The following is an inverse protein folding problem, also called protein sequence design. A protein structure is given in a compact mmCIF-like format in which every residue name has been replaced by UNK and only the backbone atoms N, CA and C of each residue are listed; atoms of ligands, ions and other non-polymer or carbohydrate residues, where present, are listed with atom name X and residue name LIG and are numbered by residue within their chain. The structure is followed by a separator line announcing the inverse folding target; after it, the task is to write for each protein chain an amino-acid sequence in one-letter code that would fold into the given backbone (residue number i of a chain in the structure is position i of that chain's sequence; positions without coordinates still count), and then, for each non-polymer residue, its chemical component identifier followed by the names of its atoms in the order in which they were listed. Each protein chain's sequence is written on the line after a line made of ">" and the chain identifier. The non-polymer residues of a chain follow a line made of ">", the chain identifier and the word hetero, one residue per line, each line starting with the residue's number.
data_IF_031278013448
#
_entry.id   IF_031278013448
#
_cell.length_a   1.000
_cell.length_b   1.000
_cell.length_c   1.000
_cell.angle_alpha   90.00
_cell.angle_beta   90.00
_cell.angle_gamma   90.00
#
_symmetry.space_group_name_H-M   'P 1'
#
loop_
_entity.id
_entity.type
_entity.pdbx_description
1 polymer ?
#
# COMPACT_ATOMS: atom_id res chain seq x y z
N UNK A 1 -4.71 33.32 -24.61
CA UNK A 1 -4.17 32.02 -23.68
C UNK A 1 -3.50 30.90 -24.03
N UNK A 2 -2.57 30.77 -23.22
CA UNK A 2 -2.55 29.22 -23.84
C UNK A 2 -2.88 28.35 -23.34
N UNK A 3 -3.13 27.24 -24.12
CA UNK A 3 -4.13 26.31 -23.75
C UNK A 3 -3.11 25.12 -22.59
N UNK A 4 -4.23 24.80 -21.91
CA UNK A 4 -3.60 24.08 -20.83
C UNK A 4 -4.53 22.36 -20.59
N UNK A 5 -3.58 21.48 -20.42
CA UNK A 5 -4.40 19.59 -20.14
C UNK A 5 -3.82 19.68 -18.94
N UNK A 6 -4.71 18.32 -18.46
CA UNK A 6 -4.15 18.30 -17.32
C UNK A 6 -3.62 16.91 -17.51
N UNK A 7 -2.90 16.41 -16.15
CA UNK A 7 -2.35 15.16 -15.88
C UNK A 7 -2.87 14.58 -14.65
N UNK A 8 -2.82 13.34 -14.58
CA UNK A 8 -3.31 12.91 -13.37
C UNK A 8 -2.09 11.86 -13.04
N UNK A 9 -1.10 12.63 -11.82
CA UNK A 9 -0.21 11.55 -10.98
C UNK A 9 -0.81 10.71 -10.36
N UNK A 10 0.00 9.34 -10.36
CA UNK A 10 -0.32 8.19 -9.10
C UNK A 10 -1.20 8.43 -7.22
N UNK A 11 -0.26 9.40 -7.29
CA UNK A 11 -0.74 10.02 -5.99
C UNK A 11 -1.85 11.43 -6.01
N UNK A 12 -2.35 11.27 -7.07
CA UNK A 12 -3.72 12.09 -6.93
C UNK A 12 -3.77 13.43 -7.36
N UNK A 13 -2.74 13.80 -7.58
CA UNK A 13 -2.02 15.18 -7.78
C UNK A 13 -2.17 15.27 -9.50
N UNK A 14 -2.74 16.63 -9.45
CA UNK A 14 -3.34 17.19 -10.82
C UNK A 14 -2.41 17.83 -11.43
N UNK A 15 -1.77 17.88 -12.41
CA UNK A 15 -0.58 18.85 -12.86
C UNK A 15 -0.92 19.90 -14.31
N UNK A 16 -1.11 20.72 -14.48
CA UNK A 16 -1.22 21.35 -15.28
C UNK A 16 -0.11 21.80 -16.43
N UNK A 17 -0.28 21.06 -17.36
CA UNK A 17 0.68 21.58 -18.58
C UNK A 17 0.44 22.35 -19.42
N UNK A 18 1.12 23.42 -19.97
CA UNK A 18 1.10 23.78 -21.07
C UNK A 18 1.10 22.83 -22.70
N UNK A 19 0.53 22.94 -23.26
CA UNK A 19 0.42 22.19 -24.66
C UNK A 19 1.33 22.66 -25.77
N UNK A 20 1.74 23.77 -25.51
CA UNK A 20 2.80 24.12 -26.98
C UNK A 20 4.08 23.79 -26.27
N UNK A 21 4.12 23.99 -25.30
CA UNK A 21 5.90 23.70 -24.58
C UNK A 21 6.11 22.85 -23.75
N UNK A 22 4.84 21.62 -22.88
CA UNK A 22 4.85 20.69 -22.42
C UNK A 22 5.57 21.04 -20.77
N UNK A 23 5.33 22.52 -20.84
CA UNK A 23 5.60 22.95 -19.28
C UNK A 23 4.36 22.31 -18.14
N UNK A 24 5.34 22.04 -17.18
CA UNK A 24 4.40 21.93 -15.75
C UNK A 24 4.72 22.80 -15.16
N UNK A 25 3.22 23.49 -15.25
CA UNK A 25 3.15 24.66 -13.62
C UNK A 25 3.13 23.62 -12.58
N UNK A 26 3.96 24.32 -11.59
CA UNK A 26 4.63 23.81 -10.11
C UNK A 26 3.98 25.15 -9.63
N UNK A 27 2.21 24.41 -8.23
CA UNK A 27 1.66 25.29 -7.83
C UNK A 27 2.05 24.83 -6.22
N UNK A 28 2.26 25.78 -5.46
CA UNK A 28 3.01 25.47 -3.77
C UNK A 28 1.53 24.85 -3.24
N UNK A 29 2.60 23.95 -2.68
CA UNK A 29 1.12 23.04 -1.63
C UNK A 29 1.49 23.47 -0.12
N UNK A 30 0.55 24.24 0.60
CA UNK A 30 0.49 24.49 1.70
C UNK A 30 1.84 24.74 2.40
N UNK A 31 2.69 25.72 2.80
CA UNK A 31 4.12 25.45 3.70
C UNK A 31 4.84 24.83 2.76
N UNK A 32 4.73 24.27 1.72
CA UNK A 32 6.01 23.98 0.97
C UNK A 32 6.44 24.49 -0.25
N UNK A 33 7.59 25.00 -0.19
CA UNK A 33 8.39 25.84 -1.38
C UNK A 33 8.23 24.79 -2.75
N UNK A 34 7.71 25.50 -3.82
CA UNK A 34 7.99 24.93 -5.13
C UNK A 34 9.48 25.11 -5.54
N UNK A 35 10.38 24.14 -6.37
CA UNK A 35 11.42 24.59 -6.92
C UNK A 35 11.48 25.30 -8.44
N UNK A 36 12.22 25.29 -8.83
CA UNK A 36 12.25 25.86 -10.12
C UNK A 36 11.65 24.95 -11.21
N UNK A 37 11.41 25.47 -12.32
CA UNK A 37 10.88 24.89 -12.81
C UNK A 37 12.43 24.56 -13.57
N UNK A 38 12.27 22.92 -14.34
CA UNK A 38 13.73 21.89 -15.27
C UNK A 38 12.65 21.53 -16.00
N UNK A 39 12.61 21.69 -17.11
CA UNK A 39 13.09 20.98 -18.39
C UNK A 39 13.33 19.15 -18.70
N UNK A 40 14.23 19.15 -17.92
CA UNK A 40 14.40 17.52 -17.76
C UNK A 40 13.41 16.93 -16.86
N UNK A 41 13.40 17.31 -15.86
CA UNK A 41 12.12 16.62 -14.24
C UNK A 41 10.83 16.72 -15.54
N UNK A 42 10.47 17.84 -16.45
CA UNK A 42 8.81 17.66 -17.43
C UNK A 42 8.75 16.86 -18.17
N UNK A 43 10.23 16.19 -18.68
CA UNK A 43 10.39 15.37 -19.75
C UNK A 43 10.48 13.98 -18.97
N UNK A 44 10.82 14.21 -18.13
CA UNK A 44 11.06 12.72 -17.45
C UNK A 44 9.71 12.16 -17.18
N UNK A 45 9.01 13.12 -16.30
CA UNK A 45 7.37 12.85 -15.92
C UNK A 45 6.85 12.28 -16.84
N UNK A 46 6.77 13.26 -18.14
CA UNK A 46 5.73 13.31 -19.10
C UNK A 46 6.15 11.37 -20.01
N UNK A 47 7.20 11.39 -19.90
CA UNK A 47 7.77 9.48 -20.00
C UNK A 47 7.26 8.47 -19.20
N UNK A 48 7.49 8.94 -18.09
CA UNK A 48 6.56 8.33 -16.89
C UNK A 48 5.22 7.66 -16.95
N UNK A 49 4.29 9.02 -17.10
CA UNK A 49 3.19 9.45 -17.42
C UNK A 49 2.63 8.48 -18.98
N UNK A 50 3.44 8.61 -20.09
CA UNK A 50 2.75 7.86 -21.09
C UNK A 50 2.89 5.79 -20.82
N UNK A 51 4.30 5.66 -20.25
CA UNK A 51 4.23 4.42 -20.13
C UNK A 51 3.32 4.14 -18.93
N UNK A 52 2.95 4.56 -18.15
CA UNK A 52 2.06 4.46 -17.36
C UNK A 52 0.80 4.13 -17.94
N UNK A 53 0.28 5.30 -18.67
CA UNK A 53 -1.16 4.95 -19.33
C UNK A 53 -1.10 4.05 -19.95
N UNK A 54 -0.02 3.52 -21.22
CA UNK A 54 -0.19 2.32 -22.06
C UNK A 54 -0.05 0.99 -20.77
N UNK A 55 0.58 1.20 -19.84
CA UNK A 55 0.41 -0.21 -19.42
C UNK A 55 -0.33 -0.34 -18.31
N UNK A 56 -1.51 0.59 -18.31
CA UNK A 56 -2.86 0.77 -17.91
C UNK A 56 -3.96 0.48 -18.47
N UNK A 57 -3.90 0.38 -19.70
CA UNK A 57 -4.74 0.19 -21.12
C UNK A 57 -4.16 -1.27 -21.61
N UNK A 58 -3.21 -1.97 -21.19
CA UNK A 58 -2.73 -3.55 -21.40
C UNK A 58 -3.52 -4.28 -19.89
N UNK A 59 -3.02 -3.43 -18.91
CA UNK A 59 -3.52 -4.05 -17.51
C UNK A 59 -5.01 -4.62 -17.48
N UNK A 60 -5.25 -6.33 -17.54
CA UNK A 60 -6.23 -6.94 -16.90
C UNK A 60 -6.16 -7.41 -16.04
N UNK A 61 -7.17 -6.83 -14.80
CA UNK A 61 -7.07 -7.21 -13.20
C UNK A 61 -7.92 -8.67 -13.13
N UNK A 62 -6.92 -9.51 -12.87
CA UNK A 62 -7.20 -10.61 -12.07
C UNK A 62 -7.95 -10.87 -11.12
N UNK A 63 -9.09 -11.00 -11.24
CA UNK A 63 -10.49 -10.97 -10.22
C UNK A 63 -10.36 -11.91 -9.68
N UNK A 64 -10.98 -12.90 -8.41
CA UNK A 64 -11.16 -14.61 -7.91
C UNK A 64 -12.61 -14.39 -8.67
N UNK A 65 -13.02 -15.04 -9.56
CA UNK A 65 -14.11 -15.67 -9.65
C UNK A 65 -15.11 -16.28 -9.09
N UNK A 66 -15.63 -16.51 -7.71
CA UNK A 66 -15.69 -17.56 -6.91
C UNK A 66 -16.92 -18.54 -7.40
N UNK A 67 -17.42 -18.31 -8.57
CA UNK A 67 -18.13 -18.98 -8.94
C UNK A 67 -17.58 -20.67 -9.94
N UNK A 68 -16.18 -19.85 -10.04
CA UNK A 68 -15.33 -20.33 -11.06
C UNK A 68 -15.64 -21.09 -12.45
N UNK A 69 -16.55 -20.39 -13.36
CA UNK A 69 -17.44 -20.03 -14.69
C UNK A 69 -16.52 -19.52 -15.43
N UNK A 70 -15.75 -18.42 -15.80
CA UNK A 70 -14.88 -17.86 -16.41
C UNK A 70 -13.05 -18.65 -16.34
N UNK A 71 -13.19 -19.51 -15.33
CA UNK A 71 -11.64 -19.77 -15.63
C UNK A 71 -11.87 -21.33 -14.56
N UNK A 72 -11.78 -22.39 -14.80
CA UNK A 72 -12.04 -23.62 -14.27
C UNK A 72 -10.43 -23.52 -13.07
N UNK A 73 -9.60 -23.25 -13.59
CA UNK A 73 -8.27 -23.12 -13.22
C UNK A 73 -7.69 -22.05 -11.94
N UNK A 74 -8.68 -21.14 -11.94
CA UNK A 74 -8.55 -19.74 -11.08
C UNK A 74 -8.54 -20.22 -9.68
N UNK A 75 -8.86 -21.11 -9.06
CA UNK A 75 -8.43 -21.44 -7.99
C UNK A 75 -7.17 -21.89 -7.53
N UNK A 76 -6.26 -22.64 -8.44
CA UNK A 76 -5.76 -22.94 -8.56
C UNK A 76 -3.99 -21.60 -8.28
N UNK A 77 -4.57 -20.51 -9.39
CA UNK A 77 -4.04 -19.62 -8.96
C UNK A 77 -4.34 -18.40 -8.14
N UNK A 78 -5.18 -18.31 -7.36
CA UNK A 78 -5.47 -17.59 -6.14
C UNK A 78 -5.09 -18.91 -5.36
N UNK A 79 -4.99 -20.07 -4.95
CA UNK A 79 -4.06 -20.42 -4.02
C UNK A 79 -3.24 -20.20 -3.55
N UNK A 80 -2.03 -19.43 -3.93
CA UNK A 80 -1.07 -18.97 -3.29
C UNK A 80 -0.85 -17.36 -2.68
N UNK A 81 -2.13 -16.94 -3.15
CA UNK A 81 -2.16 -15.34 -2.59
C UNK A 81 -3.19 -16.15 -1.39
N UNK A 82 -4.69 -16.70 -1.40
CA UNK A 82 -5.24 -17.13 -0.17
C UNK A 82 -4.19 -17.95 1.04
N UNK A 83 -3.08 -18.52 0.38
CA UNK A 83 -2.14 -18.96 1.11
C UNK A 83 -1.23 -18.25 2.01
N UNK A 84 -1.15 -17.22 1.13
CA UNK A 84 -0.22 -16.09 1.98
C UNK A 84 -0.78 -15.10 2.31
N UNK A 85 -2.06 -14.60 2.00
CA UNK A 85 -2.83 -13.48 2.82
C UNK A 85 -4.39 -13.86 3.50
N UNK A 86 -4.70 -14.75 3.32
CA UNK A 86 -6.10 -15.36 3.73
C UNK A 86 -6.07 -16.63 4.89
N UNK A 87 -4.77 -16.81 4.92
CA UNK A 87 -4.56 -18.19 6.06
C UNK A 87 -5.35 -17.45 7.18
N UNK A 88 -6.35 -18.27 7.50
CA UNK A 88 -6.74 -18.38 8.96
C UNK A 88 -5.74 -18.19 9.77
N UNK A 89 -5.71 -16.84 10.78
CA UNK A 89 -4.61 -17.39 11.89
C UNK A 89 -4.96 -18.66 12.80
N UNK A 90 -3.67 -19.59 13.23
CA UNK A 90 -4.19 -20.92 13.44
C UNK A 90 -5.45 -20.80 14.39
N UNK A 91 -6.03 -21.42 14.25
CA UNK A 91 -7.74 -21.18 15.12
C UNK A 91 -7.31 -22.24 16.43
N UNK A 92 -7.02 -21.55 17.64
CA UNK A 92 -6.93 -22.45 18.66
C UNK A 92 -5.26 -22.52 19.18
N UNK A 93 -4.58 -21.57 18.46
CA UNK A 93 -3.34 -21.03 18.73
C UNK A 93 -2.59 -20.48 19.84
N UNK A 94 -3.56 -19.43 20.62
CA UNK A 94 -3.89 -18.84 21.20
C UNK A 94 -4.44 -19.77 22.36
N UNK A 95 -3.19 -20.16 23.06
CA UNK A 95 -3.42 -21.34 24.10
C UNK A 95 -4.37 -20.73 25.57
N UNK A 96 -5.11 -21.18 25.70
CA UNK A 96 -6.36 -21.31 27.21
C UNK A 96 -5.19 -20.39 27.61
N UNK A 97 -5.99 -19.32 28.64
CA UNK A 97 -4.95 -18.67 29.66
C UNK A 97 -4.95 -19.64 30.60
N UNK A 98 -3.51 -19.77 31.48
CA UNK A 98 -3.73 -20.86 32.53
C UNK A 98 -4.17 -19.87 33.57
N UNK A 99 -5.05 -20.46 34.98
CA UNK A 99 -5.54 -19.81 35.71
C UNK A 99 -4.03 -18.82 36.69
N UNK A 100 -2.95 -18.82 36.37
CA UNK A 100 -1.43 -17.72 37.07
C UNK A 100 -1.86 -16.48 35.99
N UNK A 101 -1.75 -17.04 34.65
CA UNK A 101 -1.71 -16.27 33.87
C UNK A 101 -2.85 -14.74 34.01
N UNK A 102 -4.23 -15.42 33.92
CA UNK A 102 -5.26 -14.92 34.00
C UNK A 102 -5.39 -13.76 35.45
N UNK A 103 -4.71 -14.81 36.80
CA UNK A 103 -4.82 -13.89 37.50
C UNK A 103 -3.55 -12.59 37.31
N UNK A 104 -2.52 -12.90 36.96
CA UNK A 104 -1.25 -12.11 36.99
C UNK A 104 -2.15 -10.73 36.03
N UNK A 105 -2.92 -10.74 34.70
CA UNK A 105 -3.47 -9.58 33.98
C UNK A 105 -4.44 -9.06 34.87
N UNK A 106 -5.10 -9.86 35.89
CA UNK A 106 -6.72 -9.34 36.29
C UNK A 106 -5.69 -8.39 37.69
N UNK A 107 -4.36 -9.03 38.08
CA UNK A 107 -3.24 -7.68 39.25
C UNK A 107 -2.95 -6.11 38.08
N UNK A 108 -2.91 -6.42 37.35
CA UNK A 108 -2.54 -5.33 36.37
C UNK A 108 -3.25 -3.75 36.39
N UNK A 109 -2.99 -2.89 37.12
CA UNK A 109 -3.89 -1.89 37.52
C UNK A 109 -4.26 -0.37 36.21
N UNK A 110 -3.35 0.03 35.27
CA UNK A 110 -3.36 0.20 34.19
C UNK A 110 -4.21 -0.03 33.28
N UNK A 111 -4.70 0.50 31.98
CA UNK A 111 -4.89 0.02 30.57
C UNK A 111 -4.09 -0.58 30.00
N UNK A 112 -2.56 0.60 30.17
CA UNK A 112 -1.68 0.33 29.44
C UNK A 112 -0.64 -0.90 29.51
N UNK A 113 -0.73 -1.27 30.90
CA UNK A 113 0.02 -2.53 31.06
C UNK A 113 -0.57 -3.81 31.29
N UNK A 114 -2.02 -3.69 30.54
CA UNK A 114 -2.85 -4.32 30.13
C UNK A 114 -2.66 -4.87 28.76
N UNK A 115 -2.55 -3.77 27.87
CA UNK A 115 -2.61 -3.63 26.40
C UNK A 115 -0.86 -4.39 26.27
N UNK A 116 -0.33 -3.77 27.31
CA UNK A 116 1.21 -4.73 26.78
C UNK A 116 1.72 -5.70 26.65
N UNK A 117 0.56 -6.49 28.01
CA UNK A 117 0.88 -7.78 28.27
C UNK A 117 0.03 -8.78 27.57
N UNK A 118 -1.21 -8.02 26.36
CA UNK A 118 -1.54 -8.94 25.91
C UNK A 118 -1.01 -8.66 24.14
N UNK A 119 -0.61 -7.37 24.14
CA UNK A 119 0.70 -7.24 22.54
C UNK A 119 2.31 -8.51 23.31
N UNK A 120 2.43 -8.99 24.44
CA UNK A 120 3.78 -9.33 24.46
C UNK A 120 3.07 -10.95 24.12
N UNK A 121 1.94 -11.56 24.88
CA UNK A 121 1.15 -12.72 24.82
C UNK A 121 0.69 -13.01 23.62
N UNK A 122 0.34 -12.19 22.80
CA UNK A 122 -0.09 -12.60 21.30
C UNK A 122 1.22 -13.09 20.41
N UNK A 123 2.06 -12.68 20.50
CA UNK A 123 3.39 -13.31 20.25
C UNK A 123 3.59 -12.24 18.58
N UNK A 124 2.75 -10.97 18.54
CA UNK A 124 2.73 -10.23 17.08
C UNK A 124 4.02 -9.27 17.23
N UNK A 125 5.07 -10.27 16.63
CA UNK A 125 5.99 -9.52 16.29
C UNK A 125 5.65 -8.58 15.47
N UNK A 126 6.20 -6.76 15.65
CA UNK A 126 6.05 -5.74 14.49
C UNK A 126 7.13 -6.68 13.35
N UNK A 127 6.70 -6.71 12.38
CA UNK A 127 7.21 -7.55 11.30
C UNK A 127 8.57 -5.77 10.41
N UNK A 128 9.75 -5.69 11.26
CA UNK A 128 10.87 -5.33 10.71
C UNK A 128 10.83 -5.99 9.25
N UNK A 129 10.43 -4.96 8.50
CA UNK A 129 10.89 -5.27 6.92
C UNK A 129 12.57 -5.41 7.15
N UNK A 130 13.25 -6.75 6.95
CA UNK A 130 14.30 -6.68 7.10
C UNK A 130 14.55 -6.29 5.39
N UNK A 131 15.57 -4.88 5.82
CA UNK A 131 16.13 -4.11 4.78
C UNK A 131 17.38 -4.66 4.81
N UNK A 132 17.80 -5.37 3.23
CA UNK A 132 19.57 -5.51 3.26
C UNK A 132 20.38 -4.72 3.17
N UNK A 133 21.32 -5.03 3.87
CA UNK A 133 22.74 -4.06 4.35
C UNK A 133 23.38 -3.62 3.06
N UNK A 134 22.55 -3.93 1.92
CA UNK A 134 22.73 -3.70 0.57
C UNK A 134 21.98 -2.50 0.06
N UNK A 135 21.08 -2.34 1.05
CA UNK A 135 20.10 -1.11 0.26
C UNK A 135 20.76 0.50 0.50
#
# INVERSE_FOLDING_TARGET
>A
MSETYQIYAPNSIILQVDKGTNKIHLTPYTNIETGKYTEEYSKALLQAWQIMEEAKKQYKPLYLDPSLKTNPNHFKEFQSFRNLYLKDPIKKAIAPWTKKEKAYYESLQTKRERYQYLVIRSGLRSAVIDIPFDA
#
